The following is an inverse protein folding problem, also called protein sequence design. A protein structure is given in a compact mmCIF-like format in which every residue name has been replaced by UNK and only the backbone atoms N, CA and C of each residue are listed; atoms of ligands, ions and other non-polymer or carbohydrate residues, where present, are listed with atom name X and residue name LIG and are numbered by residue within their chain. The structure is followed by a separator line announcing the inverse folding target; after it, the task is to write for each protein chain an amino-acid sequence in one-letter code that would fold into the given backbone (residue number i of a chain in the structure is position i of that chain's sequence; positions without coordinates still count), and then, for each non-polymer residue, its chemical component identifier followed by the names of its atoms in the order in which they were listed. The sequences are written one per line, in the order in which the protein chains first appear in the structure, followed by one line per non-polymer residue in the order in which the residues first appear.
data_IF_333997586674
#
_entry.id   IF_333997586674
#
_cell.length_a   1.000
_cell.length_b   1.000
_cell.length_c   1.000
_cell.angle_alpha   90.00
_cell.angle_beta   90.00
_cell.angle_gamma   90.00
#
_symmetry.space_group_name_H-M   'P 1'
#
loop_
_entity.id
_entity.type
_entity.pdbx_description
1 polymer ?
#
# COMPACT_ATOMS: atom_id res chain seq x y z
N UNK A 1 -26.53 30.98 9.32
CA UNK A 1 -25.75 30.70 8.86
C UNK A 1 -24.63 30.90 9.83
N UNK A 2 -23.79 30.25 10.27
CA UNK A 2 -22.84 29.93 11.23
C UNK A 2 -21.28 30.62 10.72
N UNK A 3 -20.91 31.89 11.34
CA UNK A 3 -19.48 32.08 10.77
C UNK A 3 -18.64 31.07 11.87
N UNK A 4 -18.54 30.39 12.28
CA UNK A 4 -17.84 29.09 12.89
C UNK A 4 -17.68 28.43 12.41
N UNK A 5 -17.72 27.78 11.04
CA UNK A 5 -17.19 26.35 10.42
C UNK A 5 -15.63 26.23 10.12
N UNK A 6 -14.61 26.40 11.23
CA UNK A 6 -13.59 26.54 11.38
C UNK A 6 -12.82 25.84 12.25
N UNK A 7 -12.62 24.63 11.27
CA UNK A 7 -11.54 23.64 12.50
C UNK A 7 -11.32 23.84 13.95
N UNK A 8 -12.63 23.47 14.14
CA UNK A 8 -12.66 23.26 16.06
C UNK A 8 -11.43 21.98 16.08
N UNK A 9 -10.45 22.44 16.52
CA UNK A 9 -9.42 21.03 16.94
C UNK A 9 -10.22 20.38 18.38
N UNK A 10 -11.06 19.41 17.79
CA UNK A 10 -10.98 18.34 18.83
C UNK A 10 -9.98 17.09 19.64
N UNK A 11 -9.91 18.10 20.54
CA UNK A 11 -9.50 17.44 21.37
C UNK A 11 -9.64 16.46 21.72
N UNK A 12 -8.95 15.14 21.63
CA UNK A 12 -9.53 13.68 21.76
C UNK A 12 -10.13 12.80 20.63
N UNK A 13 -9.67 13.41 19.80
CA UNK A 13 -9.85 12.31 18.14
C UNK A 13 -8.71 10.89 18.31
N UNK A 14 -9.39 10.33 18.09
CA UNK A 14 -8.20 8.60 17.85
C UNK A 14 -7.90 8.43 16.88
N UNK A 15 -7.30 8.58 16.15
CA UNK A 15 -6.72 7.85 13.64
C UNK A 15 -6.58 6.41 14.43
N UNK A 16 -7.32 5.69 13.79
CA UNK A 16 -7.05 4.19 13.54
C UNK A 16 -7.54 4.08 11.91
N UNK A 17 -7.56 2.49 11.95
CA UNK A 17 -7.32 2.04 10.86
C UNK A 17 -8.94 1.28 9.97
N UNK A 18 -9.87 1.34 8.74
CA UNK A 18 -10.66 0.75 8.65
C UNK A 18 -11.05 0.27 6.87
N UNK A 19 -11.55 -0.53 6.87
CA UNK A 19 -12.07 -1.00 5.30
C UNK A 19 -13.20 -0.99 4.74
N UNK A 20 -13.72 -0.75 3.27
CA UNK A 20 -14.83 -0.37 2.95
C UNK A 20 -14.83 -1.29 1.69
N UNK A 21 -16.20 -1.21 1.51
CA UNK A 21 -16.36 -1.82 -0.06
C UNK A 21 -16.70 -0.33 -0.59
N UNK A 22 -16.50 -0.30 -1.81
CA UNK A 22 -16.49 0.59 -2.91
C UNK A 22 -17.95 0.20 -3.46
N UNK A 23 -18.79 1.01 -3.71
CA UNK A 23 -20.12 0.56 -4.19
C UNK A 23 -19.47 1.65 -5.86
N UNK A 24 -20.56 1.32 -6.87
CA UNK A 24 -20.71 2.05 -8.68
C UNK A 24 -20.41 3.56 -8.27
N UNK A 25 -20.99 3.65 -7.41
CA UNK A 25 -21.15 5.22 -7.55
C UNK A 25 -20.23 6.00 -7.01
N UNK A 26 -18.87 4.96 -6.29
CA UNK A 26 -17.68 5.49 -5.52
C UNK A 26 -18.34 5.81 -3.91
N UNK A 27 -19.37 5.60 -3.61
CA UNK A 27 -19.67 5.18 -2.25
C UNK A 27 -18.79 4.52 -1.34
N UNK A 28 -18.79 4.84 -0.06
CA UNK A 28 -17.87 3.91 0.81
C UNK A 28 -18.84 2.97 1.57
N UNK A 29 -18.94 1.67 1.39
CA UNK A 29 -19.71 1.07 2.22
C UNK A 29 -19.05 -0.20 3.48
N UNK A 30 -19.27 0.31 4.58
CA UNK A 30 -19.18 -1.15 5.97
C UNK A 30 -18.97 -2.76 5.06
N UNK A 31 -18.40 -3.30 6.09
CA UNK A 31 -18.12 -4.44 5.51
C UNK A 31 -19.36 -5.00 5.84
N UNK A 32 -20.21 -4.76 6.84
CA UNK A 32 -21.13 -5.52 7.02
C UNK A 32 -22.36 -4.68 7.48
N UNK A 33 -22.62 -3.02 6.39
CA UNK A 33 -23.57 -2.63 6.35
C UNK A 33 -23.96 -2.04 5.06
N UNK A 34 -25.38 -2.12 4.57
CA UNK A 34 -25.29 -1.50 3.59
C UNK A 34 -25.81 0.44 3.32
N UNK A 35 -25.63 0.56 4.81
CA UNK A 35 -25.82 2.22 5.30
C UNK A 35 -24.00 2.98 4.60
N UNK A 36 -23.92 3.62 3.22
CA UNK A 36 -22.71 4.46 3.10
C UNK A 36 -22.32 5.08 4.13
N UNK A 37 -20.70 4.94 4.36
CA UNK A 37 -20.12 6.22 5.42
C UNK A 37 -20.57 8.05 4.17
N UNK A 38 -20.70 8.54 4.60
CA UNK A 38 -20.74 10.02 3.88
C UNK A 38 -19.60 10.93 4.20
N UNK A 39 -19.43 11.63 3.20
CA UNK A 39 -18.16 12.49 3.48
C UNK A 39 -18.34 13.69 4.79
N UNK A 40 -17.66 13.62 5.58
CA UNK A 40 -17.34 14.40 6.73
C UNK A 40 -17.56 13.96 7.96
N UNK A 41 -18.16 14.05 9.11
CA UNK A 41 -18.60 13.65 10.09
C UNK A 41 -19.45 12.34 9.97
N UNK A 42 -19.65 10.93 10.44
CA UNK A 42 -20.60 10.23 10.40
C UNK A 42 -21.06 10.13 11.56
N UNK A 43 -22.17 9.50 12.20
CA UNK A 43 -22.42 9.32 13.62
C UNK A 43 -23.28 7.52 13.59
N UNK A 44 -22.72 6.99 14.86
CA UNK A 44 -23.53 5.42 14.97
C UNK A 44 -24.77 5.63 15.53
N UNK A 45 -25.24 4.81 15.45
CA UNK A 45 -26.39 4.75 16.00
C UNK A 45 -27.20 2.75 15.70
N UNK A 46 -27.52 2.49 16.80
CA UNK A 46 -27.94 1.32 17.08
C UNK A 46 -29.17 0.92 16.07
N UNK A 47 -28.72 -0.29 15.39
CA UNK A 47 -29.51 -0.98 14.22
C UNK A 47 -30.17 -1.91 14.71
N UNK A 48 -30.10 -2.51 16.36
CA UNK A 48 -30.74 -3.53 16.69
C UNK A 48 -32.58 -3.55 16.48
N UNK A 49 -33.54 -3.74 16.21
CA UNK A 49 -34.86 -3.17 16.32
C UNK A 49 -35.65 -3.97 17.59
N UNK A 50 -34.25 -5.12 18.26
CA UNK A 50 -35.43 -5.68 19.22
C UNK A 50 -34.69 -4.93 20.21
N UNK A 51 -33.98 -3.62 20.53
CA UNK A 51 -33.15 -3.04 21.46
C UNK A 51 -33.84 -1.69 22.05
N UNK A 52 -34.03 -1.72 23.07
CA UNK A 52 -34.94 -0.29 23.19
C UNK A 52 -33.60 1.12 23.13
N UNK A 53 -34.32 2.37 22.51
CA UNK A 53 -32.83 3.18 22.05
C UNK A 53 -32.03 3.61 22.77
N UNK A 54 -30.70 3.18 22.70
CA UNK A 54 -29.56 3.60 23.48
C UNK A 54 -28.82 4.60 22.52
N UNK A 55 -27.70 5.06 23.57
CA UNK A 55 -26.40 6.10 23.02
C UNK A 55 -26.10 4.90 22.50
N UNK A 56 -24.72 4.89 21.41
CA UNK A 56 -23.79 4.05 20.56
C UNK A 56 -22.82 4.87 20.53
N UNK A 57 -21.58 4.00 21.00
CA UNK A 57 -21.31 2.37 21.00
C UNK A 57 -21.70 2.18 22.46
N UNK A 58 -22.40 1.39 23.12
CA UNK A 58 -23.05 1.03 24.34
C UNK A 58 -22.16 -0.50 24.50
N UNK A 59 -21.35 -0.68 26.02
CA UNK A 59 -20.59 -1.99 25.89
C UNK A 59 -21.45 -3.42 25.76
N UNK A 60 -22.58 -2.70 26.31
CA UNK A 60 -23.60 -4.10 25.96
C UNK A 60 -24.21 -4.83 24.74
N UNK A 61 -23.80 -3.55 23.64
CA UNK A 61 -24.55 -4.08 22.59
C UNK A 61 -23.17 -4.26 21.29
N UNK A 62 -23.66 -4.45 20.06
CA UNK A 62 -22.38 -4.44 18.98
C UNK A 62 -22.68 -3.40 18.18
N UNK A 63 -23.39 -1.99 18.85
CA UNK A 63 -23.40 -1.16 18.03
C UNK A 63 -22.23 -0.15 17.97
N UNK A 64 -21.91 0.93 17.14
CA UNK A 64 -20.50 1.65 16.79
C UNK A 64 -19.87 1.45 15.70
N UNK A 65 -18.89 2.61 15.36
CA UNK A 65 -18.32 2.46 14.51
C UNK A 65 -16.88 1.60 14.50
N UNK A 66 -16.52 0.02 14.31
CA UNK A 66 -15.19 -0.01 14.20
C UNK A 66 -14.28 0.36 13.94
N UNK A 67 -12.73 0.21 14.38
CA UNK A 67 -11.66 0.60 13.83
C UNK A 67 -10.75 -0.03 14.37
N UNK A 68 -9.68 -0.86 13.67
CA UNK A 68 -8.39 -1.28 13.70
C UNK A 68 -7.43 -0.57 14.48
N UNK A 69 -6.46 -0.67 15.51
CA UNK A 69 -5.70 -0.02 15.80
C UNK A 69 -4.39 0.01 15.19
N UNK A 70 -4.35 -1.26 14.48
CA UNK A 70 -2.93 -1.41 13.16
C UNK A 70 -3.04 -1.98 12.15
N UNK A 71 -2.55 -2.59 11.23
CA UNK A 71 -2.42 -2.59 10.07
C UNK A 71 -2.50 -4.01 9.68
N UNK A 72 -1.92 -4.98 10.79
CA UNK A 72 -1.59 -6.08 11.07
C UNK A 72 -3.35 -6.75 11.36
N UNK A 73 -4.22 -6.32 11.28
CA UNK A 73 -5.58 -6.88 12.06
C UNK A 73 -6.60 -6.15 10.77
N UNK A 74 -6.20 -5.49 10.34
CA UNK A 74 -6.76 -5.07 8.68
C UNK A 74 -6.68 -6.36 7.41
N UNK A 75 -5.34 -6.68 7.71
CA UNK A 75 -5.23 -7.53 6.89
C UNK A 75 -6.15 -8.99 6.43
N UNK A 76 -6.35 -9.39 7.50
CA UNK A 76 -7.59 -10.66 7.79
C UNK A 76 -8.65 -10.72 7.43
N UNK A 77 -9.38 -9.43 6.63
CA UNK A 77 -10.30 -9.76 6.13
C UNK A 77 -10.25 -9.48 4.01
N UNK A 78 -10.53 -10.74 3.54
CA UNK A 78 -9.91 -10.51 2.43
C UNK A 78 -10.63 -9.89 1.00
N UNK A 79 -11.77 -9.11 1.73
CA UNK A 79 -12.80 -8.49 0.76
C UNK A 79 -12.00 -6.52 1.54
N UNK A 80 -10.79 -6.68 2.32
CA UNK A 80 -10.41 -4.98 2.74
C UNK A 80 -8.92 -5.16 1.63
N UNK A 81 -8.63 -5.89 0.77
CA UNK A 81 -7.26 -6.06 -0.02
C UNK A 81 -7.36 -4.56 -0.89
N UNK A 82 -7.75 -4.24 -0.84
CA UNK A 82 -8.26 -3.39 -2.05
C UNK A 82 -8.43 -1.73 -1.35
N UNK A 83 -9.21 -1.83 -0.03
CA UNK A 83 -9.32 -0.05 0.39
C UNK A 83 -9.07 -0.36 1.77
N UNK A 84 -8.05 0.80 2.26
CA UNK A 84 -7.75 1.01 3.55
C UNK A 84 -8.02 2.80 3.87
N UNK A 85 -8.70 2.91 5.09
CA UNK A 85 -8.88 4.07 5.47
C UNK A 85 -8.21 4.55 7.05
N UNK A 86 -7.21 5.72 7.02
CA UNK A 86 -7.46 6.21 8.43
C UNK A 86 -8.68 6.89 8.52
N UNK A 87 -9.09 6.93 9.52
CA UNK A 87 -10.50 7.37 10.22
C UNK A 87 -10.21 8.10 11.59
N UNK A 88 -10.85 9.39 11.55
CA UNK A 88 -10.57 9.92 12.86
C UNK A 88 -11.80 9.63 13.44
N UNK A 89 -12.10 9.01 15.00
CA UNK A 89 -12.72 8.40 16.02
C UNK A 89 -13.33 9.94 17.04
N UNK A 90 -13.91 10.06 17.34
CA UNK A 90 -14.35 11.07 18.59
C UNK A 90 -15.95 10.00 19.71
N UNK A 91 -16.12 11.34 20.49
CA UNK A 91 -17.26 11.14 21.44
C UNK A 91 -17.34 9.82 22.36
N UNK A 92 -18.05 9.12 22.63
CA UNK A 92 -17.61 7.65 22.95
C UNK A 92 -17.18 6.69 22.83
N UNK A 93 -16.11 6.39 23.16
CA UNK A 93 -14.81 5.72 22.78
C UNK A 93 -14.88 4.48 23.41
N UNK A 94 -15.01 3.10 23.05
CA UNK A 94 -14.80 1.86 23.82
C UNK A 94 -13.51 1.27 23.24
N UNK A 95 -12.75 1.60 23.80
CA UNK A 95 -10.91 0.78 23.36
C UNK A 95 -11.06 -0.58 23.59
N UNK A 96 -10.20 -1.02 22.22
CA UNK A 96 -9.91 -2.85 23.21
C UNK A 96 -8.88 -3.28 22.14
N UNK A 97 -8.63 -4.67 22.45
CA UNK A 97 -7.20 -5.00 22.21
C UNK A 97 -6.53 -4.82 20.61
N UNK A 98 -7.33 -4.74 19.63
CA UNK A 98 -7.09 -4.83 18.25
C UNK A 98 -7.84 -3.59 17.67
N UNK A 99 -8.18 -2.40 18.23
CA UNK A 99 -9.04 -1.50 17.94
C UNK A 99 -10.08 -0.67 18.46
N UNK A 100 -11.07 -0.11 18.42
CA UNK A 100 -11.67 0.63 19.14
C UNK A 100 -13.45 0.24 18.62
N UNK A 101 -14.35 0.94 19.67
CA UNK A 101 -15.79 1.21 18.66
C UNK A 101 -15.76 2.47 19.14
N UNK A 102 -16.12 3.56 18.43
CA UNK A 102 -16.59 4.99 18.22
C UNK A 102 -17.86 5.28 18.13
N UNK A 103 -17.91 6.26 18.82
CA UNK A 103 -19.45 7.35 18.29
C UNK A 103 -19.59 7.68 17.00
N UNK A 104 -18.65 8.52 17.00
CA UNK A 104 -18.06 9.73 15.68
C UNK A 104 -17.18 9.22 15.00
N UNK A 105 -17.02 9.04 13.79
CA UNK A 105 -16.43 8.80 12.74
C UNK A 105 -16.14 9.50 11.87
N UNK A 106 -14.90 9.78 10.86
CA UNK A 106 -14.77 10.74 9.76
C UNK A 106 -13.69 10.03 8.82
N UNK A 107 -13.97 9.86 7.41
CA UNK A 107 -12.89 8.97 6.89
C UNK A 107 -11.18 10.80 6.30
N UNK A 108 -10.40 10.71 7.13
CA UNK A 108 -9.77 11.16 6.48
C UNK A 108 -8.81 11.15 5.11
N UNK A 109 -8.47 9.77 5.34
CA UNK A 109 -7.37 9.77 4.27
C UNK A 109 -8.03 7.92 3.96
N UNK A 110 -7.88 7.88 2.99
CA UNK A 110 -7.99 6.27 1.83
C UNK A 110 -7.05 6.10 0.85
N UNK A 111 -6.51 5.42 0.93
CA UNK A 111 -5.60 4.82 0.04
C UNK A 111 -6.67 3.14 -0.90
N UNK A 112 -6.31 3.38 -2.27
CA UNK A 112 -7.13 2.47 -2.95
C UNK A 112 -5.94 1.76 -4.16
N UNK A 113 -6.05 0.67 -3.59
CA UNK A 113 -5.23 -0.34 -4.82
C UNK A 113 -5.33 -0.15 -5.53
N UNK A 114 -4.03 -0.22 -6.94
CA UNK A 114 -3.96 -0.12 -8.39
C UNK A 114 -4.82 -1.43 -8.92
N UNK A 115 -5.81 -2.04 -8.20
CA UNK A 115 -6.84 -3.24 -8.79
C UNK A 115 -8.29 -2.30 -9.24
N UNK A 116 -8.24 -1.17 -8.33
CA UNK A 116 -9.77 -0.07 -8.12
C UNK A 116 -8.92 0.96 -9.41
N UNK A 117 -10.57 0.63 -10.53
CA UNK A 117 -10.36 1.34 -11.63
C UNK A 117 -10.12 2.75 -11.67
N UNK A 118 -9.66 3.60 -12.34
CA UNK A 118 -9.23 4.77 -12.19
C UNK A 118 -10.70 5.81 -12.51
N UNK A 119 -11.38 5.54 -13.09
CA UNK A 119 -12.95 6.42 -13.15
C UNK A 119 -13.59 5.92 -11.65
N UNK A 120 -13.43 5.29 -10.97
CA UNK A 120 -14.61 4.24 -9.66
C UNK A 120 -13.36 5.01 -8.95
N UNK A 121 -12.15 5.14 -9.19
CA UNK A 121 -11.33 6.47 -8.04
C UNK A 121 -11.75 7.48 -8.11
N UNK A 122 -11.68 8.22 -9.26
CA UNK A 122 -12.33 9.11 -9.01
C UNK A 122 -14.13 9.79 -8.72
N UNK A 123 -15.01 8.79 -9.20
CA UNK A 123 -15.72 9.13 -7.99
C UNK A 123 -15.93 9.03 -6.90
N UNK A 124 -15.46 8.12 -6.29
CA UNK A 124 -14.85 7.90 -5.01
C UNK A 124 -14.54 9.37 -4.73
N UNK A 125 -13.61 10.14 -5.17
CA UNK A 125 -12.81 11.64 -5.08
C UNK A 125 -13.70 12.56 -5.08
N UNK A 126 -15.06 12.69 -5.79
CA UNK A 126 -16.10 13.65 -6.04
C UNK A 126 -17.47 13.46 -5.02
N UNK A 127 -17.04 11.92 -4.29
CA UNK A 127 -18.39 11.89 -3.54
C UNK A 127 -17.40 11.69 -2.06
N UNK A 128 -16.24 11.99 -1.93
CA UNK A 128 -15.61 12.13 -0.63
C UNK A 128 -14.69 13.50 -0.83
N UNK A 129 -15.30 15.02 -1.19
CA UNK A 129 -13.79 15.38 -1.28
C UNK A 129 -13.01 16.15 -0.01
N UNK A 130 -13.37 15.46 0.98
CA UNK A 130 -12.92 15.94 2.08
C UNK A 130 -12.04 15.24 2.54
N UNK A 131 -11.53 14.08 1.87
CA UNK A 131 -10.51 12.49 1.64
C UNK A 131 -9.74 12.78 1.40
N UNK A 132 -8.50 12.77 1.87
CA UNK A 132 -6.98 12.61 1.37
C UNK A 132 -7.01 11.51 0.26
N UNK A 133 -6.95 11.23 -1.02
CA UNK A 133 -7.18 9.29 -1.47
C UNK A 133 -5.64 9.71 -1.96
N UNK A 134 -4.74 8.30 -1.85
CA UNK A 134 -3.39 7.86 -2.00
C UNK A 134 -3.07 6.59 -2.77
N UNK A 135 -2.55 6.44 -3.82
CA UNK A 135 -2.70 5.49 -4.51
C UNK A 135 -1.26 4.45 -3.44
N UNK A 136 -0.25 4.83 -2.98
CA UNK A 136 0.15 4.45 -1.50
C UNK A 136 0.24 4.22 -0.55
N UNK A 137 0.13 2.77 0.08
CA UNK A 137 -0.36 2.77 1.38
C UNK A 137 0.45 3.40 2.00
N UNK A 138 1.91 2.98 2.15
CA UNK A 138 2.45 3.61 2.82
C UNK A 138 2.58 5.17 3.17
N UNK A 139 2.79 5.55 2.18
CA UNK A 139 2.59 7.12 1.96
C UNK A 139 1.32 7.83 3.11
N UNK A 140 0.53 7.21 2.53
CA UNK A 140 -0.86 7.45 3.63
C UNK A 140 -0.94 7.22 5.15
N UNK A 141 -0.11 6.29 5.11
CA UNK A 141 -0.11 6.14 6.77
C UNK A 141 0.93 6.76 7.30
N UNK A 142 1.55 7.28 6.27
CA UNK A 142 3.10 7.91 7.12
C UNK A 142 2.49 9.66 7.17
N UNK A 143 1.64 9.73 6.27
CA UNK A 143 1.15 11.43 6.22
C UNK A 143 -0.23 11.11 7.09
N UNK A 144 -0.84 9.95 7.59
CA UNK A 144 -2.13 10.01 8.48
C UNK A 144 -1.52 8.49 9.57
N UNK A 145 -0.49 9.16 10.36
CA UNK A 145 -0.25 7.93 11.45
C UNK A 145 -1.39 7.30 12.42
N UNK A 146 -2.10 6.38 12.65
CA UNK A 146 -2.83 6.14 13.95
C UNK A 146 -2.16 5.85 14.70
N UNK A 147 -3.47 6.26 15.64
CA UNK A 147 -3.08 6.43 16.81
C UNK A 147 -2.52 5.58 17.85
N UNK A 148 -1.31 5.26 18.29
CA UNK A 148 -1.24 4.34 19.37
C UNK A 148 -1.75 3.92 20.67
N UNK A 149 -2.62 2.95 20.98
CA UNK A 149 -3.04 3.49 22.74
C UNK A 149 -2.36 1.96 23.09
N UNK A 150 -1.86 2.64 24.83
CA UNK A 150 -1.46 0.93 25.50
C UNK A 150 -2.29 -0.23 25.24
N UNK A 151 -3.47 -0.06 25.30
CA UNK A 151 -4.14 -1.42 25.44
C UNK A 151 -4.36 -1.85 23.94
N UNK A 152 -3.64 -1.32 23.07
CA UNK A 152 -3.13 -2.25 21.69
C UNK A 152 -2.18 -3.36 21.80
N UNK A 153 -2.20 -4.67 21.38
CA UNK A 153 -1.32 -5.56 21.19
C UNK A 153 -0.37 -5.19 20.09
N UNK A 154 0.69 -5.14 20.64
CA UNK A 154 2.11 -4.92 19.63
C UNK A 154 2.47 -6.09 18.82
N UNK A 155 2.40 -5.88 17.48
CA UNK A 155 2.68 -7.20 16.63
C UNK A 155 4.73 -6.76 16.55
N UNK A 156 5.59 -7.40 16.96
CA UNK A 156 6.71 -7.67 16.91
C UNK A 156 7.76 -7.88 15.35
N UNK A 157 6.71 -7.04 14.37
CA UNK A 157 7.58 -6.83 13.43
C UNK A 157 8.26 -5.47 12.78
N UNK A 158 9.45 -5.23 13.11
CA UNK A 158 10.19 -3.70 12.38
C UNK A 158 10.98 -3.49 13.00
N UNK A 159 12.23 -4.10 12.56
CA UNK A 159 13.40 -2.97 12.31
C UNK A 159 14.38 -2.75 11.28
N UNK A 160 14.05 -1.42 10.52
CA UNK A 160 15.43 -1.50 9.29
C UNK A 160 16.34 -0.15 9.21
N UNK A 161 16.69 -0.15 9.14
CA UNK A 161 18.35 1.04 8.95
C UNK A 161 18.78 1.72 7.75
N UNK A 162 19.87 2.78 7.47
CA UNK A 162 20.38 3.34 5.96
C UNK A 162 21.19 2.57 5.67
N UNK A 163 20.89 3.05 4.42
CA UNK A 163 22.02 2.11 3.41
C UNK A 163 21.99 2.96 1.73
N UNK A 164 21.75 3.77 1.78
CA UNK A 164 20.89 4.42 0.54
C UNK A 164 21.91 5.22 -0.22
N UNK A 165 22.76 5.92 0.22
CA UNK A 165 23.93 6.80 -0.26
C UNK A 165 25.11 6.53 -0.95
N UNK A 166 25.66 5.43 -0.16
CA UNK A 166 26.53 5.00 -0.53
C UNK A 166 26.78 4.17 -2.43
N UNK A 167 25.29 3.63 -2.59
CA UNK A 167 24.66 3.08 -3.82
C UNK A 167 24.79 3.57 -5.04
N UNK A 168 24.35 4.91 -4.78
CA UNK A 168 24.25 5.56 -6.68
C UNK A 168 25.73 5.66 -6.86
N UNK A 169 26.22 6.03 -6.14
CA UNK A 169 27.87 6.13 -7.12
C UNK A 169 28.76 4.94 -7.55
N UNK A 170 28.22 3.67 -6.73
CA UNK A 170 29.08 2.72 -7.48
C UNK A 170 28.31 2.25 -8.71
N UNK A 171 27.06 2.43 -9.02
CA UNK A 171 25.81 1.91 -10.48
C UNK A 171 26.58 2.78 -11.31
N UNK A 172 26.81 4.41 -10.84
CA UNK A 172 27.53 5.29 -12.22
C UNK A 172 29.04 4.59 -12.80
N UNK A 173 29.91 4.43 -11.72
CA UNK A 173 31.04 3.97 -12.22
C UNK A 173 30.83 2.59 -13.55
N UNK A 174 30.26 1.64 -12.92
CA UNK A 174 30.46 0.33 -13.66
C UNK A 174 29.46 0.58 -14.70
N UNK A 175 28.59 1.61 -15.02
CA UNK A 175 27.86 2.10 -16.16
C UNK A 175 28.73 2.51 -17.47
N UNK A 176 29.50 3.78 -17.19
CA UNK A 176 30.88 4.39 -17.97
C UNK A 176 31.72 3.31 -18.25
N UNK A 177 32.40 2.19 -17.19
CA UNK A 177 33.36 1.40 -17.80
C UNK A 177 32.74 0.04 -18.87
N UNK A 178 31.66 -0.07 -18.92
CA UNK A 178 31.06 -1.28 -19.51
C UNK A 178 31.02 -1.08 -21.14
N UNK A 179 30.94 0.46 -21.42
CA UNK A 179 30.70 1.23 -22.48
C UNK A 179 32.28 1.55 -23.11
N UNK A 180 33.13 1.19 -22.82
CA UNK A 180 34.40 1.05 -23.02
C UNK A 180 35.00 0.34 -24.34
N UNK A 181 36.15 0.23 -24.94
CA UNK A 181 36.37 -0.62 -26.17
C UNK A 181 37.32 -1.73 -24.74
N UNK A 182 37.28 -2.55 -25.60
CA UNK A 182 37.84 -3.99 -24.93
C UNK A 182 39.13 -3.60 -24.99
N UNK A 183 40.06 -3.03 -25.77
CA UNK A 183 41.55 -2.96 -26.36
C UNK A 183 41.97 -1.59 -25.33
N UNK A 184 41.50 -0.83 -24.96
CA UNK A 184 41.15 0.59 -23.94
C UNK A 184 41.50 -0.51 -22.57
N UNK A 185 41.04 -1.05 -22.44
CA UNK A 185 40.52 -1.68 -21.00
C UNK A 185 41.78 -3.15 -21.05
N UNK A 186 42.39 -2.91 -21.84
CA UNK A 186 43.93 -4.08 -21.49
C UNK A 186 43.72 -5.81 -22.55
N UNK A 187 42.77 -5.45 -23.52
CA UNK A 187 42.62 -6.63 -23.74
C UNK A 187 41.08 -7.29 -23.52
N UNK A 188 40.94 -8.74 -23.93
CA UNK A 188 39.52 -9.29 -23.85
C UNK A 188 39.64 -10.03 -22.23
N UNK A 189 40.72 -10.41 -21.75
CA UNK A 189 40.35 -10.93 -20.59
C UNK A 189 40.02 -9.70 -19.65
N UNK A 190 41.06 -8.86 -19.56
CA UNK A 190 41.26 -7.74 -18.89
C UNK A 190 39.69 -6.87 -18.75
N UNK A 191 39.02 -7.29 -20.03
CA UNK A 191 37.63 -5.97 -19.75
C UNK A 191 36.68 -7.22 -19.62
N UNK A 192 37.02 -8.61 -19.71
CA UNK A 192 35.71 -9.42 -18.72
C UNK A 192 36.32 -9.64 -17.46
N UNK A 193 37.25 -9.71 -17.05
CA UNK A 193 37.47 -9.20 -15.67
C UNK A 193 37.01 -8.10 -15.09
N UNK A 194 37.31 -7.08 -15.72
CA UNK A 194 36.50 -5.64 -14.93
C UNK A 194 35.05 -5.54 -15.17
N UNK A 195 34.40 -6.54 -15.82
CA UNK A 195 32.84 -6.50 -16.16
C UNK A 195 32.34 -7.77 -14.73
N UNK A 196 33.20 -8.51 -14.86
CA UNK A 196 32.28 -9.36 -13.84
C UNK A 196 33.01 -8.48 -12.25
N UNK A 197 33.92 -7.88 -11.96
CA UNK A 197 33.93 -7.08 -10.81
C UNK A 197 32.72 -6.23 -10.81
N UNK A 198 32.70 -5.08 -11.23
CA UNK A 198 31.47 -4.06 -11.50
C UNK A 198 30.20 -4.65 -11.59
N UNK A 199 29.97 -5.77 -12.24
CA UNK A 199 28.90 -6.52 -12.44
C UNK A 199 28.63 -7.28 -10.62
N UNK A 200 29.75 -7.36 -9.88
CA UNK A 200 29.28 -7.94 -8.82
C UNK A 200 29.51 -7.13 -7.80
N UNK A 201 30.05 -5.56 -7.93
CA UNK A 201 29.96 -4.64 -6.97
C UNK A 201 28.24 -4.12 -7.17
N UNK A 202 28.06 -4.10 -8.69
CA UNK A 202 26.38 -3.54 -8.69
C UNK A 202 25.46 -4.71 -8.19
N UNK A 203 25.55 -5.70 -8.53
CA UNK A 203 25.05 -6.84 -7.57
C UNK A 203 24.66 -7.04 -6.09
N UNK A 204 26.24 -6.73 -5.44
CA UNK A 204 26.57 -6.58 -3.60
C UNK A 204 25.64 -5.12 -3.28
N UNK A 205 25.72 -3.92 -4.16
CA UNK A 205 24.89 -2.99 -3.95
C UNK A 205 23.58 -3.07 -4.24
N UNK A 206 22.75 -4.01 -4.96
CA UNK A 206 21.96 -3.68 -5.39
C UNK A 206 20.84 -4.66 -4.32
N UNK A 207 21.26 -5.40 -4.04
CA UNK A 207 21.19 -6.28 -2.27
C UNK A 207 20.27 -5.39 -1.22
N UNK A 208 20.62 -4.22 -1.12
CA UNK A 208 20.39 -3.25 0.03
C UNK A 208 19.29 -2.41 -0.53
N UNK A 209 18.86 -2.03 -2.18
CA UNK A 209 17.97 -1.18 -2.21
C UNK A 209 16.98 -2.52 -2.68
N UNK A 210 17.04 -3.81 -2.91
CA UNK A 210 16.15 -4.46 -2.90
C UNK A 210 15.16 -5.07 -1.05
N UNK A 211 16.15 -4.37 -0.61
CA UNK A 211 15.04 -4.18 0.58
C UNK A 211 14.45 -3.07 1.56
N UNK A 212 14.83 -1.89 1.25
CA UNK A 212 14.05 -0.51 1.58
C UNK A 212 13.16 -0.05 0.41
N UNK A 213 11.78 -0.10 1.00
CA UNK A 213 10.83 0.64 0.75
C UNK A 213 9.91 0.23 -0.50
N UNK A 214 8.85 -0.27 -0.90
CA UNK A 214 7.98 -0.55 -1.47
C UNK A 214 7.09 0.24 -1.52
N UNK A 215 7.81 1.15 -2.39
CA UNK A 215 6.96 2.25 -3.39
C UNK A 215 7.05 1.52 -4.56
N UNK A 216 5.52 1.11 -5.22
CA UNK A 216 4.74 0.70 -5.78
C UNK A 216 5.31 0.88 -7.27
N UNK A 217 5.80 2.33 -7.53
CA UNK A 217 6.62 2.73 -8.49
C UNK A 217 7.81 2.55 -8.97
N UNK A 218 8.61 2.34 -7.80
CA UNK A 218 10.26 2.60 -7.99
C UNK A 218 10.85 0.49 -8.11
N UNK A 219 9.51 0.24 -7.24
CA UNK A 219 10.25 -1.54 -7.57
C UNK A 219 9.45 -1.78 -8.99
N UNK A 220 8.74 -1.87 -9.73
CA UNK A 220 8.48 -2.14 -11.18
C UNK A 220 9.57 -1.59 -12.03
N UNK A 221 10.30 -0.35 -11.17
CA UNK A 221 11.56 0.28 -12.37
C UNK A 221 12.53 -0.26 -12.41
N UNK A 222 12.61 -0.75 -10.90
CA UNK A 222 14.09 -1.67 -10.37
C UNK A 222 14.18 -3.18 -11.19
N UNK A 223 12.56 -3.71 -11.17
CA UNK A 223 12.85 -5.58 -11.38
C UNK A 223 12.48 -5.14 -13.46
N UNK A 224 12.29 -4.02 -14.24
CA UNK A 224 12.43 -3.99 -15.43
C UNK A 224 13.52 -3.25 -15.48
N UNK A 225 14.49 -2.93 -15.07
CA UNK A 225 16.02 -2.45 -15.22
C UNK A 225 16.63 -3.92 -15.01
N UNK A 226 16.51 -4.34 -13.91
CA UNK A 226 17.44 -5.66 -13.43
C UNK A 226 17.34 -6.23 -14.60
N UNK A 227 15.67 -7.33 -15.07
CA UNK A 227 15.36 -8.10 -16.13
C UNK A 227 15.95 -7.68 -17.72
N UNK A 228 16.00 -6.30 -17.45
CA UNK A 228 16.58 -5.71 -19.01
C UNK A 228 17.97 -5.99 -18.72
N UNK A 229 18.68 -5.62 -18.31
CA UNK A 229 20.36 -5.88 -17.98
C UNK A 229 20.56 -7.10 -17.32
N UNK A 230 19.42 -8.26 -17.11
CA UNK A 230 19.98 -10.08 -17.41
C UNK A 230 19.91 -10.24 -18.73
N UNK A 231 18.76 -9.89 -19.50
CA UNK A 231 18.32 -10.19 -20.43
C UNK A 231 20.03 -9.22 -21.68
N UNK A 232 20.26 -8.69 -22.03
CA UNK A 232 21.61 -8.00 -22.61
C UNK A 232 22.56 -8.77 -21.87
N UNK A 233 23.20 -9.32 -20.68
CA UNK A 233 23.97 -10.15 -20.31
C UNK A 233 24.15 -11.39 -21.01
N UNK A 234 22.72 -12.26 -20.72
CA UNK A 234 22.72 -13.22 -21.48
C UNK A 234 23.20 -13.50 -22.95
N UNK A 235 23.26 -12.40 -23.75
CA UNK A 235 23.88 -12.15 -25.04
C UNK A 235 25.28 -12.91 -25.10
N UNK A 236 25.78 -12.29 -23.90
CA UNK A 236 27.37 -12.60 -24.19
C UNK A 236 27.81 -14.40 -23.55
N UNK A 237 26.43 -14.81 -23.06
CA UNK A 237 26.92 -15.84 -22.44
C UNK A 237 26.60 -17.10 -23.49
N UNK A 238 26.60 -16.80 -24.91
CA UNK A 238 26.02 -17.69 -25.77
C UNK A 238 25.02 -18.89 -25.69
N UNK A 239 24.66 -20.11 -26.14
CA UNK A 239 23.33 -20.55 -25.93
C UNK A 239 23.45 -21.31 -24.36
N UNK A 240 24.47 -21.16 -22.93
CA UNK A 240 24.12 -20.81 -22.15
C UNK A 240 23.44 -19.85 -21.94
N UNK A 241 23.24 -18.54 -22.32
CA UNK A 241 22.93 -17.66 -21.81
C UNK A 241 20.76 -17.62 -21.74
N UNK A 242 20.92 -18.10 -22.83
CA UNK A 242 19.11 -18.44 -23.42
C UNK A 242 18.81 -19.40 -22.46
N UNK A 243 19.29 -20.66 -21.91
CA UNK A 243 18.29 -21.29 -20.68
C UNK A 243 18.35 -20.64 -19.94
N UNK A 244 19.55 -20.62 -18.84
CA UNK A 244 19.74 -20.19 -18.00
C UNK A 244 19.44 -18.46 -16.82
N UNK A 245 19.10 -17.47 -18.41
CA UNK A 245 18.94 -16.46 -18.37
C UNK A 245 17.92 -15.53 -18.60
N UNK A 246 17.76 -16.09 -20.00
CA UNK A 246 16.36 -15.66 -20.97
C UNK A 246 15.34 -16.70 -20.66
N UNK A 247 15.23 -17.43 -20.01
CA UNK A 247 13.94 -18.53 -20.15
C UNK A 247 13.63 -18.43 -18.49
N UNK A 248 14.41 -18.15 -17.27
CA UNK A 248 14.02 -18.07 -16.46
C UNK A 248 13.51 -16.26 -16.17
N UNK A 249 13.49 -15.34 -17.15
CA UNK A 249 12.93 -13.95 -17.27
C UNK A 249 12.08 -13.87 -17.98
N UNK A 250 11.75 -14.55 -18.95
CA UNK A 250 10.33 -15.01 -19.71
C UNK A 250 9.63 -15.82 -18.95
N UNK A 251 9.89 -16.62 -17.24
CA UNK A 251 9.25 -17.15 -16.79
C UNK A 251 8.71 -16.13 -15.98
N UNK A 252 9.49 -14.77 -15.81
CA UNK A 252 9.42 -14.47 -14.29
C UNK A 252 8.72 -12.97 -15.03
N UNK A 253 8.52 -12.95 -16.29
CA UNK A 253 8.09 -12.06 -17.19
C UNK A 253 6.30 -12.79 -17.11
N UNK A 254 6.09 -13.42 -17.49
CA UNK A 254 5.05 -14.51 -17.69
C UNK A 254 4.08 -15.12 -15.95
N UNK A 255 4.92 -15.05 -14.92
CA UNK A 255 4.52 -14.60 -14.06
C UNK A 255 3.63 -13.43 -13.40
N UNK A 256 4.75 -12.07 -13.82
CA UNK A 256 4.19 -11.14 -13.26
C UNK A 256 2.98 -10.80 -14.09
N UNK A 257 3.09 -11.23 -15.42
CA UNK A 257 1.78 -11.13 -16.63
C UNK A 257 0.22 -11.76 -15.86
N UNK A 258 0.77 -12.97 -15.33
CA UNK A 258 -0.37 -13.80 -15.00
C UNK A 258 -0.76 -12.94 -13.37
N UNK A 259 0.61 -12.78 -12.46
CA UNK A 259 -0.03 -11.34 -11.03
C UNK A 259 -0.50 -10.35 -11.68
N UNK A 260 -0.58 -9.70 -12.74
CA UNK A 260 -1.24 -8.73 -13.37
C UNK A 260 -2.63 -8.76 -14.10
N UNK A 261 -2.30 -10.07 -14.45
CA UNK A 261 -4.32 -10.38 -15.28
C UNK A 261 -5.21 -10.93 -13.74
N UNK A 262 -4.37 -11.45 -12.51
CA UNK A 262 -5.17 -11.83 -11.31
C UNK A 262 -5.60 -10.67 -10.80
N UNK A 263 -4.82 -9.82 -10.70
CA UNK A 263 -5.52 -8.06 -10.50
C UNK A 263 -6.75 -8.09 -11.15
N UNK A 264 -6.32 -7.87 -12.84
CA UNK A 264 -7.90 -7.70 -13.42
C UNK A 264 -8.63 -7.94 -13.26
N UNK A 265 -8.60 -9.45 -13.20
CA UNK A 265 -9.54 -10.45 -12.82
C UNK A 265 -10.27 -10.05 -11.63
N UNK A 266 -9.31 -9.78 -10.41
CA UNK A 266 -10.27 -9.29 -8.90
C UNK A 266 -10.20 -8.43 -8.62
N UNK A 267 -10.07 -7.15 -9.85
CA UNK A 267 -10.72 -5.71 -10.36
C UNK A 267 -12.15 -5.97 -10.89
N UNK A 268 -12.48 -7.22 -11.23
CA UNK A 268 -14.14 -7.16 -11.80
C UNK A 268 -14.76 -7.42 -10.62
N UNK A 269 -14.23 -7.52 -9.25
CA UNK A 269 -15.34 -7.86 -8.27
C UNK A 269 -15.59 -6.53 -7.55
N UNK A 270 -14.78 -5.26 -8.36
CA UNK A 270 -14.92 -4.06 -7.99
C UNK A 270 -15.62 -3.23 -8.94
N UNK A 271 -16.51 -2.40 -8.76
CA UNK A 271 -17.08 -2.40 -7.43
C UNK A 271 -18.20 -3.63 -6.88
N UNK A 272 -18.17 -3.50 -5.57
CA UNK A 272 -19.35 -4.34 -5.13
C UNK A 272 -20.66 -4.30 -4.95
N UNK A 273 -21.39 -5.66 -5.33
CA UNK A 273 -23.25 -5.57 -5.49
C UNK A 273 -23.49 -4.99 -3.99
N UNK A 274 -24.07 -3.56 -3.99
CA UNK A 274 -24.79 -3.68 -3.03
C UNK A 274 -26.39 -3.73 -3.05
N UNK A 275 -26.64 -5.03 -2.58
CA UNK A 275 -28.15 -5.52 -2.19
C UNK A 275 -28.74 -5.27 -1.18
#
# INVERSE_FOLDING_TARGET
MDPYGGFEPQVGQIRALRTFRIGPDGGLYPLFSNDPWHDGANTARCLAADRPPHPSPDPDCTCGFYAFGGEQWVADHPRSRHVLAVVACWGRIIAGTRGLRAEHCRIEALWLSAAVPVDLAERVRQEHPSVAVHRDRARMVAEHPPTELDCYEQSDRGRDRPVGRLWWSAALTSAVLGVLPAHWLGGTQSAALLSVVLGTAFAVGALPSARRGIDVGGSRRRVLCLATSLWLFASFLGPFGAVFVRLPLVQAASIAGLQHLCVLVEGRQIPAQIS
#
